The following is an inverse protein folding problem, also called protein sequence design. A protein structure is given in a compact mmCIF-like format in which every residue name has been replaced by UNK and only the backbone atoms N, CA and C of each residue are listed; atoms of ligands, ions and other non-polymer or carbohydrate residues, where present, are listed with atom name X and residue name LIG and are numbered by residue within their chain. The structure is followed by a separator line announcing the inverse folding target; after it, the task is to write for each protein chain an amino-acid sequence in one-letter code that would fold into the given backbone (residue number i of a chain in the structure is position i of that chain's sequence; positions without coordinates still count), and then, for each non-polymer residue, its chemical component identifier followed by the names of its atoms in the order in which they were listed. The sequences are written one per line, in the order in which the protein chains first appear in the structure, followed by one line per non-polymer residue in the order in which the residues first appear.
data_IF_594224546560
#
_entry.id   IF_594224546560
#
_cell.length_a   1.000
_cell.length_b   1.000
_cell.length_c   1.000
_cell.angle_alpha   90.00
_cell.angle_beta   90.00
_cell.angle_gamma   90.00
#
_symmetry.space_group_name_H-M   'P 1'
#
loop_
_entity.id
_entity.type
_entity.pdbx_description
1 polymer ?
#
# COMPACT_ATOMS: atom_id res chain seq x y z
N UNK A 1 -22.29 -0.83 -6.52
CA UNK A 1 -20.61 -0.92 -5.73
C UNK A 1 -20.13 0.48 -6.65
N UNK A 2 -19.14 0.79 -6.23
CA UNK A 2 -18.18 1.95 -6.77
C UNK A 2 -17.03 1.30 -6.89
N UNK A 3 -16.53 1.09 -8.09
CA UNK A 3 -15.17 0.58 -7.79
C UNK A 3 -14.38 1.65 -7.55
N UNK A 4 -14.18 1.45 -7.01
CA UNK A 4 -12.58 2.61 -6.60
C UNK A 4 -11.29 2.15 -7.13
N UNK A 5 -10.88 3.22 -8.24
CA UNK A 5 -10.49 3.02 -9.21
C UNK A 5 -8.85 3.16 -8.47
N UNK A 6 -7.67 2.70 -8.13
CA UNK A 6 -6.38 2.74 -7.79
C UNK A 6 -5.58 3.28 -8.44
N UNK A 7 -4.91 4.49 -8.61
CA UNK A 7 -4.04 5.32 -9.41
C UNK A 7 -2.49 5.35 -8.92
N UNK A 8 -1.55 6.15 -9.52
CA UNK A 8 -0.78 6.53 -9.03
C UNK A 8 -1.13 7.89 -8.87
N UNK A 9 -1.06 8.64 -7.64
CA UNK A 9 -0.98 10.74 -7.62
C UNK A 9 0.42 10.63 -7.95
N UNK A 10 0.93 11.03 -9.14
CA UNK A 10 1.81 11.53 -9.66
C UNK A 10 2.00 12.87 -9.24
N UNK A 11 0.91 13.58 -9.20
CA UNK A 11 1.28 15.34 -8.54
C UNK A 11 2.52 14.91 -7.07
N UNK A 12 1.79 14.05 -6.05
CA UNK A 12 1.84 13.88 -4.94
C UNK A 12 3.38 13.22 -5.14
N UNK A 13 3.46 12.35 -6.06
CA UNK A 13 4.61 11.52 -5.79
C UNK A 13 5.60 12.39 -6.10
N UNK A 14 5.52 13.12 -7.45
CA UNK A 14 6.90 14.31 -7.58
C UNK A 14 7.15 15.30 -6.63
N UNK A 15 5.93 15.53 -5.88
CA UNK A 15 6.11 16.42 -4.68
C UNK A 15 7.05 15.82 -3.65
N UNK A 16 6.87 14.31 -2.96
CA UNK A 16 7.20 14.16 -1.97
C UNK A 16 8.77 13.97 -2.10
N UNK A 17 9.00 13.58 -3.58
CA UNK A 17 10.63 13.35 -3.99
C UNK A 17 10.88 14.40 -4.94
N UNK A 18 10.56 15.58 -4.25
CA UNK A 18 11.29 16.91 -4.68
C UNK A 18 11.65 16.67 -6.37
N UNK A 19 10.27 16.29 -7.34
CA UNK A 19 10.85 15.70 -8.68
C UNK A 19 12.14 15.05 -9.35
N UNK A 20 12.68 14.58 -8.09
CA UNK A 20 13.91 13.90 -8.23
C UNK A 20 13.69 12.47 -8.97
N UNK A 21 13.61 12.20 -10.33
CA UNK A 21 13.04 10.63 -10.79
C UNK A 21 13.98 9.48 -10.35
N UNK A 22 15.34 9.76 -9.67
CA UNK A 22 16.14 8.79 -8.88
C UNK A 22 15.87 8.88 -7.41
N UNK A 23 14.91 9.43 -7.41
CA UNK A 23 14.17 9.08 -5.67
C UNK A 23 13.06 8.32 -5.78
N UNK A 24 12.52 8.69 -7.06
CA UNK A 24 11.09 7.96 -7.17
C UNK A 24 11.57 6.77 -7.58
N UNK A 25 12.51 6.17 -8.91
CA UNK A 25 13.08 5.36 -8.87
C UNK A 25 13.65 4.53 -7.76
N UNK A 26 13.97 4.93 -7.00
CA UNK A 26 14.82 4.08 -5.82
C UNK A 26 13.32 3.33 -4.79
N UNK A 27 12.71 4.65 -4.28
CA UNK A 27 11.00 4.17 -4.01
C UNK A 27 10.01 3.37 -4.13
N UNK A 28 9.99 3.55 -6.08
CA UNK A 28 9.14 2.14 -6.71
C UNK A 28 10.05 0.97 -6.08
N UNK A 29 11.10 0.91 -6.26
CA UNK A 29 12.56 -0.55 -6.32
C UNK A 29 12.26 -1.09 -4.77
N UNK A 30 12.28 -0.22 -4.23
CA UNK A 30 12.23 -0.79 -2.75
C UNK A 30 10.69 -1.24 -2.64
N UNK A 31 9.73 -0.55 -2.89
CA UNK A 31 8.40 -1.07 -2.40
C UNK A 31 8.26 -2.16 -3.19
N UNK A 32 8.38 -2.66 -4.49
CA UNK A 32 8.55 -3.36 -5.41
C UNK A 32 9.46 -5.47 -4.83
N UNK A 33 10.12 -4.60 -4.41
CA UNK A 33 11.05 -5.62 -4.16
C UNK A 33 11.18 -5.94 -3.16
N UNK A 34 11.72 -5.14 -1.61
CA UNK A 34 11.65 -5.52 -0.66
C UNK A 34 10.16 -5.26 0.82
N UNK A 35 9.42 -4.71 0.31
CA UNK A 35 8.08 -4.15 0.95
C UNK A 35 6.89 -5.25 0.98
N UNK A 36 6.74 -5.45 -0.45
CA UNK A 36 5.83 -5.84 -0.59
C UNK A 36 5.41 -7.38 -0.29
N UNK A 37 6.81 -7.90 0.31
CA UNK A 37 6.64 -9.52 0.97
C UNK A 37 5.77 -8.79 2.91
N UNK A 38 5.99 -7.47 2.97
CA UNK A 38 5.59 -7.43 4.61
C UNK A 38 4.41 -7.81 4.67
N UNK A 39 3.05 -7.52 3.14
CA UNK A 39 1.99 -7.16 3.71
C UNK A 39 1.29 -8.84 3.37
N UNK A 40 1.70 -9.68 3.47
CA UNK A 40 1.56 -11.41 3.50
C UNK A 40 2.16 -11.14 4.47
N UNK A 41 2.58 -10.60 5.75
CA UNK A 41 2.62 -10.83 7.08
C UNK A 41 1.21 -10.62 7.93
N UNK A 42 0.93 -9.11 7.41
CA UNK A 42 -0.48 -8.78 7.49
C UNK A 42 -1.89 -10.01 7.46
N UNK A 43 -2.16 -10.21 6.16
CA UNK A 43 -2.38 -11.53 5.64
C UNK A 43 -2.62 -12.59 7.19
N UNK A 44 -1.22 -13.37 7.23
CA UNK A 44 -0.61 -14.26 8.23
C UNK A 44 -1.22 -14.30 10.08
N UNK A 45 -1.26 -12.74 10.13
CA UNK A 45 -1.69 -12.39 11.54
C UNK A 45 -3.01 -12.29 11.38
N UNK A 46 -3.96 -12.18 10.44
CA UNK A 46 -5.16 -11.23 10.15
C UNK A 46 -5.62 -13.34 10.33
N UNK A 47 -5.20 -14.11 9.38
CA UNK A 47 -5.66 -15.55 9.59
C UNK A 47 -5.64 -16.37 11.09
N UNK A 48 -4.53 -16.06 11.87
CA UNK A 48 -4.04 -16.47 13.30
C UNK A 48 -5.27 -15.39 14.61
N UNK A 49 -5.99 -14.38 13.55
CA UNK A 49 -6.62 -13.45 14.65
C UNK A 49 -5.57 -12.52 15.59
N UNK A 50 -4.74 -12.46 15.31
CA UNK A 50 -3.79 -11.59 16.12
C UNK A 50 -4.25 -10.14 15.42
N UNK A 51 -5.32 -9.40 15.59
CA UNK A 51 -5.03 -8.15 14.99
C UNK A 51 -4.59 -7.37 15.62
N UNK A 52 -3.59 -7.26 16.97
CA UNK A 52 -2.67 -5.97 17.31
C UNK A 52 -1.83 -6.36 16.36
N UNK A 53 -1.17 -7.14 16.03
CA UNK A 53 0.30 -7.51 15.21
C UNK A 53 -0.25 -7.19 13.73
N UNK A 54 -1.57 -7.45 13.35
CA UNK A 54 -1.54 -7.07 12.01
C UNK A 54 -1.97 -5.64 11.89
N UNK A 55 -2.36 -5.16 12.56
CA UNK A 55 -2.21 -3.33 12.84
C UNK A 55 -1.02 -2.63 12.96
N UNK A 56 -0.13 -3.31 13.97
CA UNK A 56 1.37 -2.55 14.13
C UNK A 56 1.96 -3.02 12.14
N UNK A 57 1.78 -3.85 12.26
CA UNK A 57 2.92 -4.26 10.65
C UNK A 57 2.05 -2.91 9.74
N UNK A 58 0.83 -2.46 9.75
CA UNK A 58 -0.40 -1.86 8.85
C UNK A 58 0.81 -0.61 8.98
N UNK A 59 0.54 -0.17 10.35
CA UNK A 59 1.24 1.15 10.72
C UNK A 59 2.48 1.44 10.22
N UNK A 60 3.02 0.20 10.24
CA UNK A 60 4.63 0.41 9.71
C UNK A 60 4.78 0.30 7.76
N UNK A 61 3.48 -0.07 7.10
CA UNK A 61 3.31 0.22 5.67
C UNK A 61 2.92 1.09 5.36
N UNK A 62 2.03 1.57 6.08
CA UNK A 62 1.59 2.84 5.37
C UNK A 62 2.02 3.66 5.13
N UNK A 63 3.54 4.21 5.36
CA UNK A 63 4.23 5.22 4.61
C UNK A 63 4.69 4.77 3.63
N UNK A 64 5.18 3.81 3.37
CA UNK A 64 5.45 2.92 1.58
C UNK A 64 4.89 3.66 0.75
N UNK A 65 3.47 2.85 1.36
CA UNK A 65 2.45 3.33 0.05
C UNK A 65 1.93 4.64 -0.24
N UNK A 66 2.22 5.41 1.15
CA UNK A 66 2.26 7.04 0.62
C UNK A 66 3.19 7.33 -0.25
N UNK A 67 4.41 7.06 0.12
CA UNK A 67 5.58 7.49 -0.55
C UNK A 67 5.63 6.82 -2.05
N UNK A 68 5.06 5.77 -2.63
CA UNK A 68 4.84 5.15 -3.79
C UNK A 68 3.66 6.10 -5.03
N UNK A 69 3.17 7.25 -3.88
CA UNK A 69 1.48 7.36 -4.66
C UNK A 69 0.47 7.40 -4.99
N UNK A 70 0.54 6.08 -3.57
CA UNK A 70 -1.01 5.39 -3.94
C UNK A 70 -2.06 5.83 -2.79
N UNK A 71 -2.52 7.19 -2.62
CA UNK A 71 -3.34 7.82 -1.86
C UNK A 71 -3.98 7.06 -1.52
N UNK A 72 -5.03 6.87 -2.38
CA UNK A 72 -6.20 5.61 -1.87
C UNK A 72 -6.01 5.16 -1.16
N UNK A 73 -5.21 3.93 -1.37
CA UNK A 73 -4.47 2.51 -0.73
C UNK A 73 -4.08 2.98 0.78
N UNK A 74 -3.63 4.24 0.70
CA UNK A 74 -2.73 4.50 2.29
C UNK A 74 -3.85 5.15 2.75
N UNK A 75 -4.93 5.41 2.72
CA UNK A 75 -5.85 5.27 3.41
C UNK A 75 -7.04 4.55 3.46
N UNK A 76 -7.07 3.47 2.51
CA UNK A 76 -7.63 1.92 3.03
C UNK A 76 -7.01 1.34 3.54
N UNK A 77 -5.39 1.13 4.58
CA UNK A 77 -4.77 0.51 4.51
C UNK A 77 -5.07 1.47 6.31
N UNK A 78 -4.69 2.43 6.43
CA UNK A 78 -5.51 3.56 7.83
C UNK A 78 -6.87 3.11 7.70
N UNK A 79 -7.74 2.52 7.27
CA UNK A 79 -8.71 2.32 7.90
C UNK A 79 -8.88 0.97 8.66
N UNK A 80 -8.34 -0.10 7.44
CA UNK A 80 -7.89 -1.64 8.39
C UNK A 80 -6.86 -1.19 9.61
N UNK A 81 -6.18 -0.49 9.75
CA UNK A 81 -5.23 0.32 10.60
C UNK A 81 -5.94 -0.03 12.22
N UNK A 82 -7.49 1.32 11.76
CA UNK A 82 -7.98 1.83 12.64
C UNK A 82 -9.19 0.65 12.87
N UNK A 83 -9.66 -0.18 12.53
CA UNK A 83 -10.73 -1.47 12.43
C UNK A 83 -10.09 -2.36 13.25
N UNK A 84 -8.91 -3.01 13.20
CA UNK A 84 -7.94 -3.82 13.49
C UNK A 84 -7.97 -3.34 15.22
N UNK A 85 -7.41 -2.03 15.21
CA UNK A 85 -6.70 -1.41 16.36
C UNK A 85 -7.96 -1.51 17.33
N UNK A 86 -9.45 -1.07 16.83
CA UNK A 86 -10.80 -0.93 17.78
C UNK A 86 -11.81 -1.64 18.04
N UNK A 87 -11.82 -2.57 17.27
CA UNK A 87 -13.03 -3.38 16.67
C UNK A 87 -12.57 -4.92 16.90
N UNK A 88 -13.48 -5.73 17.66
CA UNK A 88 -13.12 -7.09 17.58
C UNK A 88 -14.00 -7.98 16.38
N UNK A 89 -14.53 -7.38 15.76
CA UNK A 89 -15.27 -7.88 14.59
C UNK A 89 -14.27 -8.55 13.43
N UNK A 90 -14.17 -9.48 13.29
CA UNK A 90 -13.30 -10.51 12.76
C UNK A 90 -13.78 -9.70 10.58
N UNK A 91 -14.99 -10.10 10.95
CA UNK A 91 -15.41 -10.14 9.39
C UNK A 91 -15.03 -8.46 9.17
N UNK A 92 -15.45 -7.48 9.73
CA UNK A 92 -15.30 -6.08 9.25
C UNK A 92 -13.43 -6.02 9.10
N UNK A 93 -13.05 -6.46 9.85
CA UNK A 93 -11.15 -6.62 9.71
C UNK A 93 -10.81 -6.86 8.67
N UNK A 94 -11.52 -8.58 8.18
CA UNK A 94 -11.21 -9.01 7.06
C UNK A 94 -11.65 -8.36 6.02
N UNK A 95 -12.45 -8.05 5.68
CA UNK A 95 -13.56 -7.00 4.50
C UNK A 95 -12.28 -5.67 4.30
N UNK A 96 -12.05 -4.94 4.91
CA UNK A 96 -11.37 -3.39 5.43
C UNK A 96 -9.60 -4.48 4.64
N UNK A 97 -8.79 -5.36 4.78
CA UNK A 97 -8.16 -5.86 4.56
C UNK A 97 -8.16 -6.14 3.03
N UNK A 98 -9.38 -7.73 2.71
CA UNK A 98 -9.63 -7.66 1.25
C UNK A 98 -9.81 -6.65 0.30
N UNK A 99 -10.39 -5.45 1.03
CA UNK A 99 -10.70 -4.46 -0.24
C UNK A 99 -8.94 -3.84 -0.49
N UNK A 100 -8.44 -2.99 0.39
CA UNK A 100 -6.97 -3.06 0.41
C UNK A 100 -6.04 -4.28 -0.23
N UNK A 101 -6.29 -4.79 0.11
CA UNK A 101 -4.84 -6.47 -0.93
C UNK A 101 -5.87 -6.68 -2.05
N UNK A 102 -6.79 -6.36 -2.36
CA UNK A 102 -7.43 -6.14 -4.38
C UNK A 102 -6.98 -4.45 -4.73
N UNK A 103 -6.84 -4.16 -4.07
CA UNK A 103 -6.62 -2.42 -5.09
C UNK A 103 -4.81 -2.61 -4.83
N UNK A 104 -4.43 -2.94 -4.06
CA UNK A 104 -2.95 -3.34 -3.97
C UNK A 104 -2.54 -4.14 -5.47
N UNK A 105 -3.06 -5.56 -5.44
CA UNK A 105 -2.65 -6.09 -6.12
C UNK A 105 -3.22 -5.69 -7.82
N UNK A 106 -3.83 -4.56 -7.80
CA UNK A 106 -4.67 -3.91 -8.93
C UNK A 106 -3.40 -2.81 -9.44
N UNK A 107 -2.46 -2.15 -8.11
CA UNK A 107 -1.85 -1.18 -8.27
C UNK A 107 -0.22 -1.95 -9.00
N UNK A 108 -0.05 -2.98 -8.19
CA UNK A 108 1.68 -3.22 -8.66
C UNK A 108 1.69 -3.05 -10.01
N UNK A 109 1.07 -3.21 -11.20
CA UNK A 109 1.32 -3.78 -12.27
C UNK A 109 1.29 -1.67 -12.89
N UNK A 110 0.54 -1.39 -11.98
CA UNK A 110 1.25 0.42 -12.26
C UNK A 110 2.32 0.80 -12.17
N UNK A 111 2.75 0.63 -10.75
CA UNK A 111 3.81 1.08 -10.42
C UNK A 111 5.20 0.30 -10.79
N UNK A 112 5.13 -1.08 -11.83
CA UNK A 112 5.77 -1.75 -12.30
C UNK A 112 6.21 -0.97 -13.70
N UNK A 113 5.07 -0.73 -14.28
CA UNK A 113 4.82 0.31 -15.24
C UNK A 113 5.46 1.75 -15.08
N UNK A 114 5.12 2.33 -14.22
CA UNK A 114 5.99 3.97 -14.11
C UNK A 114 7.29 3.59 -13.51
N UNK A 115 8.03 2.72 -13.16
CA UNK A 115 8.85 2.45 -12.86
C UNK A 115 10.14 2.17 -14.02
N UNK A 116 9.75 1.08 -15.31
CA UNK A 116 10.28 1.01 -16.20
C UNK A 116 9.92 2.56 -17.43
N UNK A 117 9.09 3.10 -17.31
CA UNK A 117 8.88 4.23 -17.97
C UNK A 117 10.00 5.52 -17.81
N UNK A 118 10.46 5.20 -16.02
CA UNK A 118 11.52 6.26 -15.77
C UNK A 118 12.69 5.72 -16.09
N UNK A 119 13.08 4.76 -15.92
CA UNK A 119 14.39 3.95 -15.99
C UNK A 119 14.96 3.73 -17.38
N UNK A 120 13.74 3.73 -18.56
CA UNK A 120 13.67 4.07 -19.99
C UNK A 120 13.75 5.20 -20.37
N UNK A 121 13.91 6.40 -19.83
CA UNK A 121 14.54 7.60 -19.84
C UNK A 121 15.34 8.35 -20.07
N UNK A 122 16.60 7.23 -19.87
CA UNK A 122 17.81 7.72 -18.90
C UNK A 122 18.95 7.50 -20.50
#
# INVERSE_FOLDING_TARGET
MTTIVHSIDYERLRKLHSHDERLIINVLTLILDEVLPDFDTIEANIQKQEWAEAAHTAHQLIPWVGMAGLTSLENELRTFEQVAKRNPNADDIRSAWYQFRAGLDEAIPLLQQELTNLEGKR
#
